data_IF_542242142581
#
_entry.id   IF_542242142581
#
_cell.length_a   1.000
_cell.length_b   1.000
_cell.length_c   1.000
_cell.angle_alpha   90.00
_cell.angle_beta   90.00
_cell.angle_gamma   90.00
#
_symmetry.space_group_name_H-M   'P 1'
#
loop_
_entity.id
_entity.type
_entity.pdbx_description
1 polymer ?
#
# COMPACT_ATOMS: atom_id res chain seq x y z
N UNK A 1 -10.93 30.05 -7.55
CA UNK A 1 -10.86 28.67 -6.47
C UNK A 1 -9.29 28.85 -5.25
N UNK A 2 -9.52 29.03 -4.38
CA UNK A 2 -8.70 29.22 -4.24
C UNK A 2 -7.43 27.96 -3.93
N UNK A 3 -6.02 28.24 -4.51
CA UNK A 3 -5.10 27.05 -5.09
C UNK A 3 -4.77 26.01 -3.84
N UNK A 4 -5.30 24.81 -4.47
CA UNK A 4 -4.60 24.16 -2.79
C UNK A 4 -3.25 23.58 -3.36
N UNK A 5 -2.29 23.94 -2.93
CA UNK A 5 -0.65 23.99 -2.48
C UNK A 5 -0.34 22.19 -2.52
N UNK A 6 -1.28 21.52 -1.90
CA UNK A 6 -1.19 19.48 -2.22
C UNK A 6 -1.40 19.51 -3.47
N UNK A 7 -2.52 19.69 -3.79
CA UNK A 7 -2.47 19.56 -5.46
C UNK A 7 -1.77 19.85 -6.92
N UNK A 8 -0.53 21.01 -6.32
CA UNK A 8 0.38 21.58 -7.09
C UNK A 8 1.55 20.90 -6.92
N UNK A 9 1.58 20.12 -6.10
CA UNK A 9 2.93 19.38 -6.11
C UNK A 9 3.18 18.73 -7.18
N UNK A 10 4.95 19.13 -7.31
CA UNK A 10 5.25 18.09 -9.07
C UNK A 10 6.01 16.54 -8.54
N UNK A 11 4.70 15.94 -9.46
CA UNK A 11 5.20 14.83 -9.00
C UNK A 11 6.41 14.52 -9.89
N UNK A 12 6.89 13.09 -10.34
CA UNK A 12 8.33 13.09 -11.61
C UNK A 12 7.58 12.68 -12.53
N UNK A 13 7.99 13.70 -13.55
CA UNK A 13 7.46 13.81 -15.29
C UNK A 13 7.74 12.43 -15.73
N UNK A 14 6.91 12.14 -17.21
CA UNK A 14 7.21 11.12 -17.93
C UNK A 14 8.77 11.24 -18.67
N UNK A 15 8.75 13.16 -18.79
CA UNK A 15 10.25 12.84 -19.56
C UNK A 15 11.35 12.48 -19.06
N UNK A 16 11.15 13.12 -17.74
CA UNK A 16 11.99 12.86 -16.45
C UNK A 16 12.70 11.33 -15.91
N UNK A 17 11.30 10.65 -16.15
CA UNK A 17 11.10 9.26 -15.94
C UNK A 17 12.08 8.49 -17.08
N UNK A 18 11.80 8.84 -18.17
CA UNK A 18 12.27 8.49 -19.33
C UNK A 18 13.80 8.58 -19.46
N UNK A 19 14.29 9.54 -18.86
CA UNK A 19 15.48 10.32 -19.11
C UNK A 19 16.15 9.20 -17.71
N UNK A 20 15.42 8.88 -16.65
CA UNK A 20 16.32 8.15 -15.84
C UNK A 20 16.51 6.50 -15.88
N UNK A 21 15.24 5.99 -16.42
CA UNK A 21 14.80 4.98 -16.60
C UNK A 21 14.70 4.14 -17.46
N UNK A 22 14.93 4.74 -18.99
CA UNK A 22 14.46 4.61 -19.75
C UNK A 22 15.14 3.23 -21.03
N UNK A 23 16.18 3.01 -19.92
CA UNK A 23 16.86 1.43 -20.86
C UNK A 23 16.81 0.46 -19.47
N UNK A 24 17.20 -0.80 -20.11
CA UNK A 24 17.06 -1.45 -18.88
C UNK A 24 18.62 -2.10 -18.29
N UNK A 25 19.57 -1.03 -18.78
CA UNK A 25 20.86 -1.08 -17.89
C UNK A 25 20.82 0.07 -16.69
N UNK A 26 20.03 1.21 -17.27
CA UNK A 26 19.61 2.26 -16.27
C UNK A 26 18.51 1.98 -15.18
N UNK A 27 17.39 0.52 -15.36
CA UNK A 27 16.66 0.34 -14.54
C UNK A 27 17.41 -0.79 -13.77
N UNK A 28 18.71 -1.45 -14.14
CA UNK A 28 19.65 -2.52 -12.96
C UNK A 28 20.37 -1.70 -12.59
N UNK A 29 20.88 -0.71 -12.77
CA UNK A 29 21.67 0.27 -11.96
C UNK A 29 20.99 0.27 -10.66
N UNK A 30 19.93 1.09 -11.12
CA UNK A 30 18.74 1.39 -10.40
C UNK A 30 18.51 0.83 -9.00
N UNK A 31 18.04 -0.27 -9.48
CA UNK A 31 17.61 -1.51 -8.90
C UNK A 31 18.85 -2.03 -7.65
N UNK A 32 20.25 -2.31 -8.22
CA UNK A 32 21.36 -2.49 -7.90
C UNK A 32 21.48 -1.24 -6.47
N UNK A 33 21.13 -0.18 -6.85
CA UNK A 33 21.73 0.99 -5.72
C UNK A 33 20.28 0.40 -4.70
N UNK A 34 18.96 0.33 -5.33
CA UNK A 34 17.83 0.57 -4.19
C UNK A 34 17.92 -0.95 -3.35
N UNK A 35 18.26 -1.60 -3.70
CA UNK A 35 19.05 -3.06 -3.02
C UNK A 35 19.92 -3.03 -1.93
N UNK A 36 20.94 -2.40 -2.43
CA UNK A 36 21.81 -2.01 -1.68
C UNK A 36 22.72 -0.90 -1.92
N UNK A 37 22.26 -0.28 -1.40
CA UNK A 37 22.41 1.18 -0.54
C UNK A 37 24.16 1.73 -0.57
N UNK A 38 24.45 0.73 0.26
CA UNK A 38 26.22 0.73 0.93
C UNK A 38 26.96 -0.25 -0.10
N UNK A 39 26.83 -0.92 -0.90
CA UNK A 39 27.42 -1.69 -2.16
C UNK A 39 26.53 -2.95 -1.75
N UNK A 40 27.60 -3.89 -2.64
CA UNK A 40 26.87 -5.35 -2.29
C UNK A 40 27.30 -5.94 -1.34
N UNK A 41 26.19 -6.57 -0.72
CA UNK A 41 26.22 -7.29 0.60
C UNK A 41 25.65 -8.60 0.16
N UNK A 42 26.22 -9.84 0.37
CA UNK A 42 26.07 -11.27 0.09
C UNK A 42 24.87 -11.57 0.72
N UNK A 43 24.10 -12.48 0.04
CA UNK A 43 22.68 -12.59 1.08
C UNK A 43 23.26 -14.26 1.81
N UNK A 44 24.48 -14.33 1.88
CA UNK A 44 24.89 -15.51 2.73
C UNK A 44 25.25 -15.15 4.13
N UNK A 45 26.48 -14.50 3.38
CA UNK A 45 27.41 -14.17 4.60
C UNK A 45 28.10 -12.80 4.89
N UNK A 46 26.69 -11.46 4.19
CA UNK A 46 27.15 -10.71 4.69
C UNK A 46 28.40 -9.81 3.32
N UNK A 47 29.31 -10.25 3.34
CA UNK A 47 30.81 -9.94 2.53
C UNK A 47 30.54 -8.87 1.68
N UNK A 48 31.17 -7.98 1.06
CA UNK A 48 30.79 -6.96 0.40
C UNK A 48 31.85 -7.18 -0.80
N UNK A 49 32.56 -8.31 -1.21
CA UNK A 49 33.32 -8.24 -1.79
C UNK A 49 32.82 -9.34 -3.32
N UNK A 50 32.64 -9.09 -4.32
CA UNK A 50 32.00 -10.38 -5.20
C UNK A 50 32.69 -10.12 -6.71
N UNK A 51 32.37 -10.81 -7.21
CA UNK A 51 33.07 -10.80 -8.86
C UNK A 51 32.03 -10.98 -9.42
N UNK A 52 31.55 -9.70 -10.35
CA UNK A 52 30.18 -9.79 -11.61
C UNK A 52 30.74 -10.99 -12.94
N UNK A 53 29.50 -11.71 -12.88
CA UNK A 53 29.48 -12.54 -13.92
C UNK A 53 28.52 -12.14 -14.81
N UNK A 54 29.00 -12.36 -16.59
CA UNK A 54 28.09 -11.80 -16.99
C UNK A 54 27.33 -13.50 -17.75
N UNK A 55 26.56 -13.78 -16.95
CA UNK A 55 25.59 -14.86 -17.04
C UNK A 55 24.01 -14.32 -16.79
N UNK A 56 23.41 -14.80 -18.32
CA UNK A 56 22.10 -14.57 -18.45
C UNK A 56 21.70 -13.19 -18.61
N UNK A 57 20.18 -12.60 -18.45
CA UNK A 57 19.81 -11.53 -18.52
C UNK A 57 19.97 -10.33 -17.54
N UNK A 58 20.21 -10.49 -16.22
CA UNK A 58 20.60 -9.73 -15.34
C UNK A 58 21.97 -9.88 -14.62
N UNK A 59 22.32 -8.98 -14.56
CA UNK A 59 23.90 -8.70 -13.31
C UNK A 59 23.61 -10.14 -12.16
N UNK A 60 24.75 -10.53 -12.22
CA UNK A 60 24.93 -11.71 -10.95
C UNK A 60 26.43 -11.65 -10.75
N UNK A 61 26.19 -11.74 -9.33
CA UNK A 61 27.66 -11.62 -8.40
C UNK A 61 27.69 -12.69 -7.47
N UNK A 62 28.88 -12.94 -7.72
CA UNK A 62 29.81 -14.21 -7.11
C UNK A 62 30.23 -13.88 -5.61
N UNK A 63 29.95 -13.83 -4.41
CA UNK A 63 30.48 -13.66 -3.09
C UNK A 63 32.18 -14.18 -3.26
N UNK A 64 33.02 -13.20 -2.87
CA UNK A 64 34.39 -14.08 -2.95
C UNK A 64 34.57 -14.97 -1.75
N UNK A 65 33.90 -14.74 -0.81
CA UNK A 65 34.39 -15.25 0.63
C UNK A 65 33.16 -16.84 0.43
N UNK A 66 31.83 -16.77 0.25
CA UNK A 66 30.90 -17.87 0.82
C UNK A 66 31.05 -18.94 -0.85
N UNK A 67 31.78 -17.83 -1.63
CA UNK A 67 31.15 -18.43 -3.19
C UNK A 67 29.46 -18.67 -3.92
N UNK A 68 28.78 -17.78 -3.11
CA UNK A 68 27.49 -17.98 -3.39
C UNK A 68 27.19 -17.07 -4.20
N UNK A 69 26.31 -17.42 -5.53
CA UNK A 69 26.07 -16.66 -6.81
C UNK A 69 24.55 -16.01 -6.46
N UNK A 70 24.49 -15.01 -6.76
CA UNK A 70 23.01 -14.22 -6.74
C UNK A 70 22.71 -13.39 -7.74
N UNK A 71 21.62 -13.41 -8.35
CA UNK A 71 21.34 -12.34 -9.29
C UNK A 71 21.18 -10.91 -8.55
N UNK A 72 20.77 -9.98 -9.80
CA UNK A 72 20.29 -8.77 -8.88
C UNK A 72 18.82 -8.91 -8.71
N UNK A 73 17.88 -9.48 -9.24
CA UNK A 73 16.49 -9.61 -9.18
C UNK A 73 16.20 -10.88 -8.00
N UNK A 74 17.12 -11.76 -7.81
CA UNK A 74 16.99 -12.56 -6.76
C UNK A 74 16.48 -12.20 -5.07
N UNK A 75 16.39 -13.11 -4.49
CA UNK A 75 15.33 -12.42 -3.69
C UNK A 75 14.46 -11.29 -3.23
N UNK A 76 14.61 -10.75 -3.99
CA UNK A 76 13.76 -9.79 -4.32
C UNK A 76 12.15 -9.96 -5.75
N UNK A 77 11.13 -8.86 -5.17
CA UNK A 77 10.37 -8.94 -5.85
C UNK A 77 10.07 -9.02 -7.43
N UNK A 78 10.72 -8.65 -8.06
CA UNK A 78 11.52 -9.00 -9.59
C UNK A 78 12.09 -10.68 -9.65
N UNK A 79 11.77 -11.32 -8.80
CA UNK A 79 12.79 -12.90 -9.21
C UNK A 79 11.69 -13.55 -9.85
N UNK A 80 12.62 -14.10 -10.58
CA UNK A 80 11.80 -14.84 -11.75
C UNK A 80 10.81 -14.26 -13.11
N UNK A 81 11.39 -12.50 -13.23
CA UNK A 81 10.59 -12.24 -14.34
C UNK A 81 11.40 -12.60 -15.69
N UNK A 82 10.11 -11.93 -16.29
CA UNK A 82 11.22 -12.59 -17.66
C UNK A 82 10.64 -11.47 -18.27
N UNK A 83 10.28 -10.20 -17.72
CA UNK A 83 10.02 -9.21 -18.55
C UNK A 83 10.99 -8.05 -18.06
N UNK A 84 11.38 -7.03 -19.08
CA UNK A 84 12.68 -6.37 -19.23
C UNK A 84 12.28 -5.43 -17.46
N UNK A 85 13.59 -4.92 -16.92
CA UNK A 85 13.42 -4.14 -15.86
C UNK A 85 12.71 -2.69 -16.15
N UNK A 86 12.59 -2.29 -17.34
CA UNK A 86 12.29 -0.97 -17.85
C UNK A 86 10.74 -0.62 -17.75
N UNK A 87 10.13 -2.15 -18.09
CA UNK A 87 8.69 -2.18 -18.14
C UNK A 87 8.00 -2.15 -16.53
N UNK A 88 9.01 -3.23 -15.53
CA UNK A 88 8.98 -3.04 -13.91
C UNK A 88 8.60 -1.60 -13.65
N UNK A 89 9.52 -0.87 -14.36
CA UNK A 89 10.18 0.56 -13.72
C UNK A 89 9.05 1.39 -14.04
N UNK A 90 8.37 1.18 -15.34
CA UNK A 90 7.15 2.30 -16.13
C UNK A 90 5.77 1.69 -15.11
N UNK A 91 5.95 0.55 -14.56
CA UNK A 91 4.69 0.17 -13.72
C UNK A 91 4.72 0.88 -12.68
N UNK A 92 5.58 0.68 -11.82
CA UNK A 92 6.42 0.86 -10.67
C UNK A 92 5.89 3.28 -10.58
N UNK A 93 6.22 3.15 -11.54
CA UNK A 93 6.04 4.94 -11.92
C UNK A 93 4.58 5.13 -12.41
N UNK A 94 3.74 4.41 -12.89
CA UNK A 94 2.31 4.32 -13.56
C UNK A 94 1.72 4.09 -12.11
N UNK A 95 1.62 3.18 -11.22
CA UNK A 95 0.82 2.67 -9.82
C UNK A 95 1.26 3.71 -8.91
N UNK A 96 2.57 4.32 -8.93
CA UNK A 96 2.67 4.74 -7.65
C UNK A 96 2.17 5.95 -7.55
N UNK A 97 2.04 6.98 -8.98
CA UNK A 97 1.02 8.45 -9.44
C UNK A 97 0.36 8.40 -9.55
N UNK A 98 -0.49 6.99 -10.01
CA UNK A 98 -2.06 6.86 -9.91
C UNK A 98 -2.94 7.63 -8.63
N UNK A 99 -3.04 8.77 -8.56
CA UNK A 99 -3.86 9.59 -7.46
C UNK A 99 -5.16 8.34 -7.20
N UNK A 100 -6.19 8.30 -8.35
CA UNK A 100 -7.40 7.62 -8.26
C UNK A 100 -7.37 6.07 -8.78
N UNK A 101 -6.13 5.38 -8.60
CA UNK A 101 -6.10 3.69 -8.87
C UNK A 101 -5.94 3.54 -10.26
N UNK A 102 -5.51 2.89 -10.24
CA UNK A 102 -4.86 2.14 -11.98
C UNK A 102 -5.43 0.79 -12.38
N UNK A 103 -5.84 0.57 -13.00
CA UNK A 103 -6.74 -1.05 -13.34
C UNK A 103 -5.94 -1.68 -13.76
N UNK A 104 -5.77 -2.87 -14.00
CA UNK A 104 -4.78 -4.45 -14.51
C UNK A 104 -4.58 -4.09 -16.21
N UNK A 105 -6.28 -4.13 -16.55
CA UNK A 105 -6.16 -3.85 -18.07
C UNK A 105 -5.85 -2.39 -18.23
N UNK A 106 -6.08 -1.31 -17.77
CA UNK A 106 -5.37 -0.12 -18.45
C UNK A 106 -4.10 -0.41 -17.94
N UNK A 107 -3.55 -0.99 -17.08
CA UNK A 107 -1.74 -1.30 -16.80
C UNK A 107 -0.90 -2.24 -18.08
N UNK A 108 -1.83 -2.71 -18.41
CA UNK A 108 -1.46 -3.78 -19.41
C UNK A 108 -1.47 -2.90 -20.94
N UNK A 109 -2.25 -1.95 -21.18
CA UNK A 109 -2.04 -1.15 -22.52
C UNK A 109 -1.35 -0.40 -22.40
N UNK A 110 -0.67 0.34 -20.83
CA UNK A 110 0.16 1.54 -21.18
C UNK A 110 1.59 0.82 -21.02
N UNK A 111 1.51 -0.82 -20.61
CA UNK A 111 3.11 -1.58 -20.79
C UNK A 111 3.31 -2.15 -21.83
N UNK A 112 2.12 -2.42 -22.63
CA UNK A 112 2.14 -3.14 -24.02
C UNK A 112 1.91 -4.58 -23.80
N UNK A 113 2.25 -5.50 -23.05
CA UNK A 113 2.14 -6.63 -22.42
C UNK A 113 0.15 -7.21 -22.28
N UNK A 114 0.63 -8.92 -22.24
CA UNK A 114 -1.18 -9.37 -21.78
C UNK A 114 -1.79 -9.49 -20.26
N UNK A 115 -2.71 -9.30 -20.54
CA UNK A 115 -3.67 -9.15 -19.11
C UNK A 115 -2.67 -9.62 -17.88
N UNK A 116 -2.24 -11.21 -17.90
CA UNK A 116 -1.74 -11.70 -16.63
C UNK A 116 -0.35 -11.18 -16.14
N UNK A 117 0.84 -11.06 -16.52
CA UNK A 117 1.53 -10.38 -16.37
C UNK A 117 1.34 -8.87 -15.87
N UNK A 118 0.67 -7.79 -16.80
CA UNK A 118 -0.04 -6.40 -15.70
C UNK A 118 -0.47 -6.85 -14.35
N UNK A 119 -1.42 -8.09 -14.62
CA UNK A 119 -2.24 -8.17 -13.25
C UNK A 119 -1.07 -8.62 -12.20
N UNK A 120 -0.09 -9.27 -12.78
CA UNK A 120 0.92 -9.87 -11.57
C UNK A 120 1.62 -8.97 -10.96
N UNK A 121 2.04 -7.86 -11.81
CA UNK A 121 3.20 -6.78 -11.40
C UNK A 121 2.46 -5.74 -10.65
N UNK A 122 0.83 -5.87 -10.69
CA UNK A 122 0.15 -4.79 -10.49
C UNK A 122 0.04 -5.53 -8.66
N UNK A 123 -0.51 -6.75 -8.71
CA UNK A 123 -0.67 -6.98 -7.60
C UNK A 123 0.71 -7.53 -6.29
N UNK A 124 1.63 -8.13 -7.20
CA UNK A 124 3.42 -7.47 -6.71
C UNK A 124 3.35 -6.34 -6.15
N UNK A 125 3.14 -5.34 -6.94
CA UNK A 125 3.80 -3.82 -6.46
C UNK A 125 2.34 -3.36 -5.30
N UNK A 126 1.79 -3.90 -5.07
CA UNK A 126 0.59 -3.33 -4.22
C UNK A 126 0.68 -3.99 -2.68
N UNK A 127 1.18 -5.45 -3.17
CA UNK A 127 2.07 -5.88 -2.00
C UNK A 127 3.12 -5.31 -1.19
N UNK A 128 4.15 -4.83 -2.08
CA UNK A 128 4.99 -4.33 -1.58
C UNK A 128 4.85 -2.96 -0.58
N UNK A 129 3.48 -2.34 -1.35
CA UNK A 129 3.08 -1.12 -0.64
C UNK A 129 2.47 -1.62 0.57
N UNK A 130 1.36 -2.14 1.01
CA UNK A 130 1.31 -3.20 2.18
C UNK A 130 2.58 -3.53 3.50
N UNK A 131 3.66 -3.95 2.97
CA UNK A 131 4.29 -4.37 3.55
C UNK A 131 5.49 -3.42 3.87
N UNK A 132 5.25 -2.15 3.18
CA UNK A 132 6.57 -0.96 3.32
C UNK A 132 5.76 -0.54 4.42
N UNK A 133 4.21 -0.34 4.18
CA UNK A 133 3.22 0.64 5.46
C UNK A 133 2.94 -0.24 6.90
N UNK A 134 3.20 -1.65 6.63
CA UNK A 134 2.97 -2.39 7.88
C UNK A 134 4.23 -2.23 8.59
N UNK A 135 5.43 -1.66 8.21
CA UNK A 135 6.13 -1.11 9.33
C UNK A 135 6.25 0.39 9.99
N UNK A 136 5.11 0.48 9.69
CA UNK A 136 4.75 2.30 10.94
C UNK A 136 3.54 2.27 11.28
N UNK A 137 3.08 3.01 12.43
CA UNK A 137 2.17 2.70 13.37
C UNK A 137 1.51 4.53 13.49
N UNK A 138 0.34 4.41 13.84
CA UNK A 138 -0.27 5.88 14.26
C UNK A 138 -0.13 6.14 15.66
N UNK A 139 0.18 7.47 16.04
CA UNK A 139 0.85 8.04 17.32
C UNK A 139 -0.31 9.23 17.57
N UNK A 140 -0.04 9.78 18.55
CA UNK A 140 -0.76 10.76 19.16
C UNK A 140 -2.09 11.05 18.72
N UNK A 141 -2.81 11.88 18.11
CA UNK A 141 -4.50 12.34 17.86
C UNK A 141 -5.18 11.29 16.64
N UNK A 142 -5.84 10.34 16.96
CA UNK A 142 -6.32 9.21 16.11
C UNK A 142 -7.53 9.31 16.16
N UNK A 143 -8.59 10.07 14.29
CA UNK A 143 -9.53 9.46 14.17
C UNK A 143 -10.01 8.23 13.83
N UNK A 144 -10.99 7.11 14.31
CA UNK A 144 -10.95 5.65 13.59
C UNK A 144 -12.46 5.76 13.01
N UNK A 145 -13.04 4.64 12.12
CA UNK A 145 -13.94 4.25 12.07
C UNK A 145 -14.38 3.19 11.33
N UNK A 146 -15.54 2.78 11.59
CA UNK A 146 -16.19 1.13 11.02
C UNK A 146 -16.74 2.03 9.80
N UNK A 147 -15.83 0.89 8.53
CA UNK A 147 -16.17 0.28 7.24
C UNK A 147 -16.67 -0.31 6.44
N UNK A 148 -16.98 -0.88 5.36
CA UNK A 148 -16.87 -2.37 4.29
C UNK A 148 -16.53 -1.63 3.25
N UNK A 149 -15.78 -2.89 2.48
CA UNK A 149 -15.43 -2.75 1.12
C UNK A 149 -16.89 -3.46 0.58
N UNK A 150 -17.33 -3.25 -0.32
CA UNK A 150 -18.36 -4.13 -1.23
C UNK A 150 -19.71 -2.90 -1.45
N UNK A 151 -20.10 -3.20 -2.84
CA UNK A 151 -21.38 -2.73 -3.07
C UNK A 151 -22.79 -3.43 -2.41
N UNK A 152 -24.00 -2.82 -2.41
CA UNK A 152 -25.10 -2.71 -2.41
C UNK A 152 -25.47 -4.52 -3.13
N UNK A 153 -25.64 -5.77 -2.81
CA UNK A 153 -26.24 -6.90 -3.53
C UNK A 153 -27.66 -6.59 -3.31
N UNK A 154 -27.79 -6.89 -4.67
CA UNK A 154 -29.50 -7.06 -4.89
C UNK A 154 -30.44 -8.30 -4.50
N UNK A 155 -31.31 -8.23 -3.56
CA UNK A 155 -32.07 -9.39 -2.79
C UNK A 155 -30.86 -9.98 -1.70
N UNK A 156 -29.89 -9.25 -1.36
CA UNK A 156 -29.17 -9.48 -0.29
C UNK A 156 -29.42 -8.62 1.34
N UNK A 157 -28.72 -8.90 2.44
CA UNK A 157 -29.21 -8.22 3.55
C UNK A 157 -28.26 -7.20 3.12
N UNK A 158 -29.35 -5.63 3.58
CA UNK A 158 -28.79 -4.90 3.53
C UNK A 158 -28.26 -4.12 5.03
N UNK A 159 -27.14 -3.53 5.15
CA UNK A 159 -26.49 -2.85 5.90
C UNK A 159 -25.13 -3.66 6.80
N UNK A 160 -25.30 -3.90 7.95
CA UNK A 160 -23.95 -5.03 8.71
C UNK A 160 -24.78 -6.08 8.43
N UNK A 161 -23.74 -7.16 8.03
CA UNK A 161 -24.19 -8.71 7.77
C UNK A 161 -24.32 -8.91 6.38
N UNK A 162 -24.35 -7.88 5.27
CA UNK A 162 -24.39 -8.79 3.91
C UNK A 162 -22.74 -9.12 3.84
N UNK A 163 -23.50 -10.09 2.85
CA UNK A 163 -22.57 -11.69 2.43
C UNK A 163 -21.23 -10.83 1.29
N UNK A 164 -21.65 -9.75 0.72
CA UNK A 164 -20.66 -9.20 -0.23
C UNK A 164 -19.97 -8.20 0.75
N UNK A 165 -19.69 -7.57 1.84
CA UNK A 165 -19.43 -6.65 2.33
C UNK A 165 -18.47 -7.14 3.68
N UNK A 166 -16.74 -6.98 3.20
CA UNK A 166 -15.83 -6.68 4.07
C UNK A 166 -15.27 -5.51 5.09
N UNK A 167 -15.38 -6.24 6.08
CA UNK A 167 -15.45 -5.32 6.94
C UNK A 167 -13.76 -4.39 7.09
N UNK A 168 -14.04 -3.29 7.74
CA UNK A 168 -12.22 -2.71 7.82
C UNK A 168 -12.74 -1.75 8.55
N UNK A 169 -11.08 -1.77 9.40
CA UNK A 169 -10.96 -0.56 10.45
C UNK A 169 -10.55 0.61 9.37
N UNK A 170 -10.81 1.84 9.30
CA UNK A 170 -10.22 3.37 8.77
C UNK A 170 -9.52 4.33 9.74
N UNK A 171 -8.37 4.53 10.25
CA UNK A 171 -7.96 5.31 10.92
C UNK A 171 -6.82 6.30 10.17
N UNK A 172 -7.06 7.47 11.15
CA UNK A 172 -6.60 8.71 10.46
C UNK A 172 -5.63 9.74 11.53
N UNK A 173 -4.51 9.78 11.46
CA UNK A 173 -3.52 10.67 12.83
C UNK A 173 -3.53 12.04 12.28
N UNK A 174 -3.43 12.84 13.14
CA UNK A 174 -4.12 14.16 13.14
C UNK A 174 -2.66 14.49 13.64
N UNK A 175 -2.42 16.67 12.92
CA UNK A 175 -1.11 17.06 13.77
C UNK A 175 -1.85 17.66 14.68
N UNK A 176 -1.49 18.78 15.69
CA UNK A 176 -1.89 20.04 16.64
C UNK A 176 -2.66 20.60 16.40
N UNK A 177 -2.81 21.12 14.86
CA UNK A 177 -3.85 22.33 14.03
C UNK A 177 -4.91 21.30 13.52
N UNK A 178 -5.26 19.63 13.70
CA UNK A 178 -5.80 18.94 13.32
C UNK A 178 -5.97 18.70 11.81
N UNK A 179 -4.40 18.25 11.17
CA UNK A 179 -5.10 18.58 9.76
C UNK A 179 -4.42 16.73 9.34
N UNK A 180 -4.81 16.48 8.94
CA UNK A 180 -4.34 14.89 8.49
C UNK A 180 -2.97 14.56 8.06
N UNK A 181 -2.59 13.52 8.96
CA UNK A 181 -0.43 12.90 8.81
C UNK A 181 -1.24 12.21 8.05
N UNK A 182 -0.99 11.05 8.67
CA UNK A 182 -1.46 9.51 7.85
C UNK A 182 -2.31 8.44 8.31
N UNK A 183 -2.57 7.78 7.45
CA UNK A 183 -3.72 6.60 7.67
C UNK A 183 -3.45 5.27 7.95
N UNK A 184 -4.42 4.40 8.22
CA UNK A 184 -4.24 3.05 7.94
C UNK A 184 -5.68 2.40 8.08
N UNK A 185 -5.56 1.69 6.85
CA UNK A 185 -6.83 0.61 6.62
C UNK A 185 -6.82 -0.56 6.82
N UNK A 186 -7.70 -1.51 7.57
CA UNK A 186 -7.14 -3.32 7.54
C UNK A 186 -8.43 -3.78 7.73
N UNK A 187 -8.97 -4.80 6.84
CA UNK A 187 -10.02 -5.67 6.76
C UNK A 187 -10.10 -6.18 8.28
N UNK A 188 -11.01 -6.60 8.76
CA UNK A 188 -10.92 -6.96 10.03
C UNK A 188 -12.18 -8.31 9.95
N UNK A 189 -12.21 -9.28 10.91
CA UNK A 189 -13.12 -10.49 10.72
C UNK A 189 -14.47 -9.50 10.88
N UNK A 190 -14.59 -8.24 11.52
CA UNK A 190 -15.78 -8.26 12.32
C UNK A 190 -15.91 -6.87 12.88
N UNK A 191 -16.91 -6.34 13.27
CA UNK A 191 -17.14 -5.30 14.49
C UNK A 191 -17.11 -5.51 15.88
N UNK A 192 -15.82 -5.86 16.56
CA UNK A 192 -15.73 -6.70 17.70
C UNK A 192 -14.87 -5.88 18.73
N UNK A 193 -15.11 -6.20 20.04
CA UNK A 193 -14.28 -5.54 20.84
C UNK A 193 -12.57 -5.85 20.84
N UNK A 194 -12.54 -7.68 20.59
CA UNK A 194 -11.05 -8.52 19.97
C UNK A 194 -10.55 -7.68 18.95
N UNK A 195 -11.60 -7.89 17.87
CA UNK A 195 -11.04 -7.68 16.82
C UNK A 195 -10.61 -6.17 16.01
N UNK A 196 -10.86 -5.54 17.45
CA UNK A 196 -10.37 -3.87 17.10
C UNK A 196 -8.83 -3.80 17.95
N UNK A 197 -8.85 -4.30 19.49
CA UNK A 197 -8.22 -4.72 19.95
C UNK A 197 -6.79 -4.96 18.89
N UNK A 198 -7.10 -6.13 18.79
CA UNK A 198 -6.06 -7.41 17.98
C UNK A 198 -5.72 -5.84 16.25
N UNK A 199 -6.14 -5.01 15.89
CA UNK A 199 -5.75 -4.20 14.71
C UNK A 199 -5.39 -3.21 15.72
N UNK A 200 -5.93 -2.67 16.75
CA UNK A 200 -5.05 -1.65 17.55
C UNK A 200 -3.74 -1.51 18.14
N UNK A 201 -3.48 -2.90 18.37
CA UNK A 201 -1.81 -3.87 18.79
C UNK A 201 -0.95 -3.40 17.49
N UNK A 202 -1.75 -3.77 16.40
CA UNK A 202 -0.77 -4.04 15.24
C UNK A 202 -0.66 -2.75 14.39
N UNK A 203 -1.76 -1.75 14.71
CA UNK A 203 -1.43 0.05 14.23
C UNK A 203 -1.32 1.22 15.02
N UNK A 204 -1.45 1.05 16.02
CA UNK A 204 -1.63 1.98 16.89
C UNK A 204 -0.61 2.08 17.87
N UNK A 205 0.60 2.79 18.16
CA UNK A 205 1.24 3.02 19.23
C UNK A 205 0.47 3.36 20.81
N UNK A 206 0.95 2.83 21.96
CA UNK A 206 0.28 3.33 23.19
C UNK A 206 0.11 4.66 23.46
N UNK A 207 -1.05 4.63 24.00
CA UNK A 207 -1.24 6.07 24.59
C UNK A 207 -1.51 6.94 23.61
N UNK A 208 -2.11 6.75 22.32
CA UNK A 208 -3.00 7.27 21.25
C UNK A 208 -4.01 7.74 22.09
N UNK A 209 -4.62 8.69 21.19
CA UNK A 209 -5.90 9.21 21.94
C UNK A 209 -6.95 8.96 20.71
N UNK A 210 -7.78 7.79 20.52
CA UNK A 210 -8.39 7.60 19.62
C UNK A 210 -9.98 8.02 20.08
N UNK A 211 -10.54 8.77 18.59
CA UNK A 211 -11.78 9.31 18.89
C UNK A 211 -12.70 8.54 17.99
N UNK A 212 -13.57 7.99 17.72
CA UNK A 212 -14.41 7.12 16.95
C UNK A 212 -15.79 7.61 17.19
N UNK A 213 -16.73 6.76 16.69
CA UNK A 213 -18.04 6.79 16.82
C UNK A 213 -18.67 6.10 17.72
N UNK A 214 -20.06 6.07 17.98
CA UNK A 214 -20.85 5.81 19.26
C UNK A 214 -20.52 4.02 19.46
N UNK A 215 -19.99 3.33 18.01
CA UNK A 215 -19.50 2.09 18.41
C UNK A 215 -18.77 0.79 19.41
N UNK A 216 -19.64 0.33 20.26
CA UNK A 216 -19.14 -0.46 21.22
C UNK A 216 -17.87 -0.82 21.28
N UNK A 217 -17.43 -1.54 20.02
CA UNK A 217 -16.40 -2.34 19.47
C UNK A 217 -15.38 -1.10 19.65
N UNK A 218 -14.86 -0.05 19.65
CA UNK A 218 -14.19 0.81 19.51
C UNK A 218 -13.18 0.91 21.20
N UNK A 219 -14.00 0.65 21.88
CA UNK A 219 -13.68 0.41 23.16
C UNK A 219 -12.18 -0.70 23.05
N UNK A 220 -12.26 -1.65 22.53
CA UNK A 220 -11.03 -2.39 22.31
C UNK A 220 -9.55 -1.82 21.83
N UNK A 221 -9.45 -0.32 21.32
CA UNK A 221 -8.28 0.20 21.83
C UNK A 221 -7.87 0.35 23.29
N UNK A 222 -8.57 0.29 24.35
CA UNK A 222 -8.10 0.54 25.45
C UNK A 222 -7.39 -0.39 25.76
N UNK A 223 -7.39 -1.96 25.39
CA UNK A 223 -6.50 -3.20 25.56
C UNK A 223 -5.37 -3.35 24.91
N UNK A 224 -5.39 -2.29 23.74
CA UNK A 224 -3.98 -1.95 23.09
C UNK A 224 -2.97 -1.13 23.95
N UNK A 225 -3.96 -0.29 25.13
CA UNK A 225 -2.93 0.98 26.14
C UNK A 225 -3.03 2.27 25.38
N UNK A 226 -4.40 2.58 24.66
CA UNK A 226 -4.74 3.73 23.73
C UNK A 226 -5.75 4.32 25.13
N UNK A 227 -5.97 5.44 24.54
CA UNK A 227 -7.09 6.23 25.24
C UNK A 227 -8.32 6.23 24.27
N UNK A 228 -9.55 5.88 24.90
CA UNK A 228 -10.60 5.95 23.75
C UNK A 228 -11.63 6.95 24.09
N UNK A 229 -12.38 8.16 23.46
CA UNK A 229 -12.97 9.04 23.22
C UNK A 229 -13.91 8.44 22.59
N UNK A 230 -15.13 8.07 22.79
CA UNK A 230 -16.34 8.26 21.71
C UNK A 230 -17.24 9.44 21.62
N UNK A 231 -17.63 9.91 20.48
CA UNK A 231 -18.61 10.80 19.77
C UNK A 231 -20.14 9.96 19.54
N UNK A 232 -21.10 10.10 20.13
CA UNK A 232 -22.55 9.76 20.17
C UNK A 232 -23.01 10.30 19.39
N UNK A 233 -23.26 10.46 18.15
CA UNK A 233 -23.79 10.99 16.65
C UNK A 233 -25.40 11.95 16.73
N UNK A 234 -26.22 11.21 17.99
CA UNK A 234 -27.39 11.10 18.09
C UNK A 234 -28.32 12.26 17.19
N UNK A 235 -28.23 11.58 16.13
CA UNK A 235 -29.12 12.30 15.23
C UNK A 235 -28.37 13.47 14.32
N UNK A 236 -27.26 13.71 14.38
CA UNK A 236 -26.71 14.82 13.68
C UNK A 236 -26.41 14.39 12.74
N UNK A 237 -26.49 15.26 11.08
CA UNK A 237 -25.66 15.13 10.19
C UNK A 237 -24.01 15.07 9.91
N UNK A 238 -23.51 14.46 9.18
CA UNK A 238 -22.20 14.57 9.13
C UNK A 238 -21.84 15.55 9.04
N UNK A 239 -22.03 16.99 8.73
CA UNK A 239 -21.68 18.19 8.33
C UNK A 239 -21.71 18.52 9.94
N UNK A 240 -22.44 18.07 10.77
CA UNK A 240 -22.69 18.40 12.68
C UNK A 240 -21.58 17.60 13.23
N UNK A 241 -20.84 16.86 12.70
CA UNK A 241 -19.66 16.51 13.85
C UNK A 241 -17.92 16.56 13.07
N UNK A 242 -18.16 17.87 12.88
CA UNK A 242 -16.64 18.19 12.67
C UNK A 242 -15.32 17.47 12.88
N UNK A 243 -15.22 16.44 13.94
CA UNK A 243 -14.86 15.55 14.52
C UNK A 243 -14.51 14.38 13.52
N UNK A 244 -15.09 13.83 12.73
CA UNK A 244 -15.30 13.18 11.27
C UNK A 244 -14.93 13.29 10.12
N UNK A 245 -14.67 15.38 9.85
CA UNK A 245 -14.90 15.52 8.61
C UNK A 245 -13.41 14.85 7.59
N UNK A 246 -11.80 14.63 7.95
CA UNK A 246 -11.01 14.11 7.58
C UNK A 246 -11.42 12.67 7.70
N UNK A 247 -12.08 11.53 8.12
CA UNK A 247 -12.29 10.27 8.10
C UNK A 247 -12.98 10.11 6.97
N UNK A 248 -13.94 10.84 7.50
CA UNK A 248 -15.19 10.59 6.17
C UNK A 248 -14.74 11.03 5.00
N UNK A 249 -14.20 12.38 4.70
CA UNK A 249 -13.39 12.73 3.24
C UNK A 249 -12.16 11.94 3.07
N UNK A 250 -11.62 11.12 3.52
CA UNK A 250 -10.71 9.96 3.22
C UNK A 250 -11.70 8.49 2.40
N UNK A 251 -12.69 7.86 3.61
CA UNK A 251 -13.06 7.02 3.20
C UNK A 251 -13.81 7.22 1.76
N UNK A 252 -14.57 8.49 1.54
CA UNK A 252 -15.17 9.11 0.11
C UNK A 252 -14.22 9.24 -1.33
N UNK A 253 -12.68 9.02 -0.70
CA UNK A 253 -11.87 9.63 -1.67
C UNK A 253 -11.46 8.20 -1.77
N UNK A 254 -11.97 6.57 -0.96
CA UNK A 254 -11.62 5.64 -1.38
C UNK A 254 -12.54 5.18 -2.42
N UNK A 255 -13.42 5.73 -1.76
CA UNK A 255 -14.73 5.25 -2.68
C UNK A 255 -15.04 5.18 -4.37
N UNK A 256 -14.55 7.19 -4.29
CA UNK A 256 -14.56 7.31 -5.51
C UNK A 256 -13.29 6.95 -6.03
N UNK A 257 -12.06 6.51 -5.78
CA UNK A 257 -11.22 5.65 -6.53
C UNK A 257 -11.12 3.76 -6.57
N UNK A 258 -11.61 2.95 -6.01
CA UNK A 258 -11.51 2.34 -5.83
C UNK A 258 -13.26 2.23 -7.15
N UNK A 259 -14.67 3.01 -7.17
CA UNK A 259 -15.52 2.36 -7.98
C UNK A 259 -15.00 3.02 -9.36
N UNK A 260 -14.09 4.22 -9.52
CA UNK A 260 -13.41 4.74 -10.79
C UNK A 260 -12.73 3.78 -11.65
N UNK A 261 -11.69 3.44 -10.68
CA UNK A 261 -10.47 2.55 -11.37
C UNK A 261 -10.64 1.43 -11.39
N UNK A 262 -11.30 0.66 -10.63
CA UNK A 262 -11.36 -0.47 -10.49
C UNK A 262 -12.90 -1.40 -10.51
N UNK A 263 -13.98 -0.53 -10.58
CA UNK A 263 -15.55 -0.55 -10.87
C UNK A 263 -15.78 -2.39 -9.70
N UNK A 264 -15.35 -3.88 -9.83
CA UNK A 264 -15.28 -4.21 -8.94
C UNK A 264 -14.07 -5.14 -9.04
N UNK A 265 -13.85 -5.85 -8.09
CA UNK A 265 -12.78 -6.78 -7.82
C UNK A 265 -13.25 -7.68 -6.60
N UNK A 266 -12.12 -9.09 -6.49
CA UNK A 266 -12.91 -9.66 -5.41
C UNK A 266 -12.39 -9.12 -3.72
N UNK A 267 -13.27 -8.30 -3.15
CA UNK A 267 -12.87 -7.96 -1.85
C UNK A 267 -12.35 -8.52 -1.24
N UNK A 268 -13.10 -9.74 -0.97
CA UNK A 268 -12.63 -10.76 0.60
C UNK A 268 -11.29 -11.08 0.05
N UNK A 269 -10.94 -11.30 -1.20
CA UNK A 269 -9.69 -12.15 -1.29
C UNK A 269 -8.37 -10.64 -1.60
N UNK A 270 -8.58 -9.94 -2.17
CA UNK A 270 -7.71 -8.78 -2.71
C UNK A 270 -8.02 -7.44 -1.62
N UNK A 271 -9.01 -7.40 -0.42
CA UNK A 271 -9.19 -6.09 0.02
C UNK A 271 -7.61 -5.34 0.53
N UNK A 272 -6.55 -6.35 1.57
CA UNK A 272 -5.80 -5.56 2.03
C UNK A 272 -4.76 -4.94 0.97
N UNK A 273 -4.72 -5.31 -0.14
CA UNK A 273 -3.55 -5.14 -1.08
C UNK A 273 -4.16 -4.02 -1.62
N UNK A 274 -5.47 -3.54 -2.62
CA UNK A 274 -6.09 -2.29 -2.77
C UNK A 274 -5.97 -1.25 -1.44
N UNK A 275 -6.29 -1.58 -0.38
CA UNK A 275 -6.52 -0.39 1.04
C UNK A 275 -5.21 0.07 1.04
N UNK A 276 -3.95 -1.00 1.16
CA UNK A 276 -2.54 -0.64 1.20
C UNK A 276 -1.93 0.18 0.25
N UNK A 277 -2.73 -0.20 -1.07
CA UNK A 277 -2.18 0.68 -2.70
C UNK A 277 -2.08 2.23 -2.10
N UNK A 278 -3.44 2.69 -1.53
CA UNK A 278 -4.43 4.10 -1.47
C UNK A 278 -3.81 4.34 0.16
N UNK A 279 -3.47 3.88 0.80
CA UNK A 279 -2.59 4.08 2.12
C UNK A 279 -1.23 4.09 2.21
N UNK A 280 -0.54 3.87 0.89
CA UNK A 280 0.62 3.97 0.74
C UNK A 280 0.42 5.64 -0.07
N UNK A 281 0.07 5.74 -1.33
CA UNK A 281 -0.09 6.81 -1.81
C UNK A 281 -0.45 8.41 -0.65
N UNK A 282 -1.44 7.83 0.14
CA UNK A 282 -2.17 8.94 1.29
C UNK A 282 -1.35 9.34 1.68
N UNK A 283 -0.27 8.54 2.11
CA UNK A 283 0.74 8.81 3.75
C UNK A 283 2.38 9.19 2.30
N UNK A 284 1.94 9.08 1.42
CA UNK A 284 3.34 9.42 0.91
C UNK A 284 2.98 11.13 0.14
N UNK A 285 2.07 11.46 0.07
CA UNK A 285 1.28 12.33 -1.11
C UNK A 285 2.14 13.94 -0.34
N UNK A 286 2.65 14.35 0.54
CA UNK A 286 3.26 15.46 0.27
C UNK A 286 4.81 15.58 -0.28
N UNK A 287 4.99 14.30 -0.97
CA UNK A 287 6.66 13.99 -1.56
C UNK A 287 6.19 12.93 -2.59
N UNK A 288 5.44 13.85 -4.21
CA UNK A 288 4.92 13.06 -5.11
C UNK A 288 6.76 12.30 -6.18
N UNK A 289 6.88 13.68 -5.94
CA UNK A 289 8.58 13.12 -6.81
C UNK A 289 9.19 12.13 -6.37
N UNK A 290 8.93 11.56 -4.88
CA UNK A 290 9.99 10.37 -4.44
C UNK A 290 9.24 8.77 -4.67
N UNK A 291 8.08 8.97 -4.86
CA UNK A 291 6.76 8.20 -4.74
C UNK A 291 7.40 7.28 -5.30
N UNK A 292 7.25 6.83 -7.04
CA UNK A 292 8.03 5.58 -7.84
C UNK A 292 9.60 5.33 -7.24
N UNK A 293 10.22 6.45 -6.55
CA UNK A 293 11.55 5.95 -6.35
C UNK A 293 11.74 5.16 -4.42
N UNK A 294 10.62 5.29 -3.76
CA UNK A 294 10.47 4.41 -2.41
C UNK A 294 9.48 3.11 -2.98
N UNK A 295 8.94 2.78 -3.65
CA UNK A 295 8.45 1.90 -4.11
C UNK A 295 9.30 0.87 -4.70
N UNK A 296 9.93 1.55 -5.65
CA UNK A 296 11.57 0.91 -5.88
C UNK A 296 12.13 0.28 -4.96
N UNK A 297 12.49 1.30 -4.06
CA UNK A 297 13.23 0.50 -3.08
C UNK A 297 12.43 -0.44 -2.00
N UNK A 298 11.00 -0.31 -1.79
CA UNK A 298 10.39 -1.19 -1.20
C UNK A 298 10.31 -2.64 -2.04
N UNK A 299 9.95 -2.42 -3.43
CA UNK A 299 10.49 -3.78 -4.13
C UNK A 299 11.58 -4.80 -4.12
N UNK A 300 12.30 -3.41 -4.23
CA UNK A 300 14.02 -4.36 -4.11
C UNK A 300 13.82 -5.25 -2.73
N UNK A 301 13.51 -4.57 -1.73
CA UNK A 301 13.81 -5.16 0.01
C UNK A 301 12.38 -6.56 0.19
N UNK A 302 11.43 -5.94 -0.57
CA UNK A 302 10.39 -7.29 -0.07
C UNK A 302 10.70 -8.56 -1.51
N UNK A 303 10.46 -9.65 -0.06
CA UNK A 303 11.00 -10.83 -0.84
C UNK A 303 9.95 -10.82 -1.96
N UNK A 304 10.30 -12.63 -2.94
CA UNK A 304 9.89 -13.43 -3.72
C UNK A 304 8.10 -13.39 -3.53
N UNK A 305 7.27 -12.98 -4.13
CA UNK A 305 5.99 -13.59 -3.94
C UNK A 305 5.04 -13.82 -5.77
N UNK A 306 5.33 -14.64 -5.12
CA UNK A 306 4.68 -16.12 -6.47
C UNK A 306 3.63 -15.83 -6.73
N UNK A 307 3.09 -16.14 -7.80
CA UNK A 307 1.96 -15.89 -8.82
C UNK A 307 0.68 -16.98 -7.72
N UNK A 308 1.02 -18.28 -7.25
CA UNK A 308 0.48 -19.07 -6.29
C UNK A 308 0.17 -18.39 -5.19
N UNK A 309 1.02 -17.37 -4.59
CA UNK A 309 1.04 -17.08 -3.58
C UNK A 309 -0.31 -15.73 -3.01
N UNK A 310 -0.09 -15.26 -4.58
CA UNK A 310 -0.43 -13.73 -4.80
C UNK A 310 -2.21 -14.67 -4.89
N UNK A 311 -2.19 -15.46 -5.67
CA UNK A 311 -3.69 -15.96 -5.88
C UNK A 311 -4.57 -16.57 -4.62
N UNK A 312 -3.62 -17.11 -3.46
CA UNK A 312 -3.75 -17.67 -2.22
C UNK A 312 -4.61 -16.79 -1.34
N UNK A 313 -5.71 -16.12 -1.17
CA UNK A 313 -6.24 -14.97 -0.58
C UNK A 313 -5.67 -15.15 0.69
N UNK A 314 -5.67 -13.69 1.16
CA UNK A 314 -6.03 -13.89 2.67
C UNK A 314 -6.98 -14.60 3.14
N UNK A 315 -7.02 -15.84 3.80
CA UNK A 315 -8.06 -16.25 4.26
C UNK A 315 -9.06 -15.59 4.85
N UNK A 316 -10.57 -15.15 4.37
CA UNK A 316 -11.50 -15.01 4.40
C UNK A 316 -11.51 -15.68 6.12
N UNK A 317 -11.46 -14.44 6.85
CA UNK A 317 -11.70 -14.57 8.16
C UNK A 317 -13.15 -14.82 8.56
#
# INVERSE_FOLDING_TARGET
>A
MAMNRIQFQAGLSLPAFLAQFGTDEQCADALEASRWPQGFSCPGCGNAKYYLLKLGKHKNFQCKCCRLQTSLIAGTLFQSTHLALSIWFLAIYLISQAKTGLSALDLKRQLGVSYPPAWLIQQKLMQAMVERDAKYTLCGNVQADDAYLGGELAGGKAGRGSENKVPFVAAISLSAEGRPLYIKMAPVPGFTRKAVSDWANADLQPGCIVTSDGLGCFAGVTDAGCQHRAIVADGRKPKELPEFNWINTVLGNLKTSLGGAHHAFDFAKYGTRYLGAFVYRFNRRFHLEMLPLRLLAAAATTGHRPTRWLRQAEESF
#
